data_IF_932692339858
#
_entry.id   IF_932692339858
#
_cell.length_a   1.000
_cell.length_b   1.000
_cell.length_c   1.000
_cell.angle_alpha   90.00
_cell.angle_beta   90.00
_cell.angle_gamma   90.00
#
_symmetry.space_group_name_H-M   'P 1'
#
loop_
_entity.id
_entity.type
_entity.pdbx_description
1 polymer ?
#
# COMPACT_ATOMS: atom_id res chain seq x y z
N UNK A 1 10.08 -2.68 -7.30
CA UNK A 1 9.00 -2.88 -6.84
C UNK A 1 8.86 -4.65 -7.07
N UNK A 2 9.97 -4.91 -7.69
CA UNK A 2 10.03 -6.64 -7.99
C UNK A 2 10.20 -7.31 -6.31
N UNK A 3 10.46 -6.53 -5.64
CA UNK A 3 10.73 -7.12 -4.16
C UNK A 3 9.96 -6.31 -2.89
N UNK A 4 8.75 -5.55 -3.36
CA UNK A 4 8.16 -5.25 -3.03
C UNK A 4 6.99 -6.27 -2.25
N UNK A 5 6.92 -5.94 -1.12
CA UNK A 5 6.02 -7.72 -0.69
C UNK A 5 4.38 -7.40 -0.54
N UNK A 6 4.46 -5.90 -0.58
CA UNK A 6 2.46 -5.76 -0.51
C UNK A 6 1.95 -4.50 -1.06
N UNK A 7 0.65 -4.36 -1.78
CA UNK A 7 0.85 -3.25 -2.63
C UNK A 7 1.46 -2.54 -4.09
N UNK A 8 1.81 -3.97 -4.82
CA UNK A 8 2.70 -4.15 -5.95
C UNK A 8 2.18 -3.67 -6.86
N UNK A 9 1.99 -2.08 -7.14
CA UNK A 9 1.18 -1.97 -8.04
C UNK A 9 0.74 -3.20 -9.59
N UNK A 10 0.23 -3.01 -10.42
CA UNK A 10 0.10 -3.45 -11.46
C UNK A 10 0.75 -2.80 -12.54
N UNK A 11 1.85 -3.40 -13.82
CA UNK A 11 1.83 -2.67 -14.93
C UNK A 11 0.67 -2.59 -16.29
N UNK A 12 1.32 -1.40 -16.75
CA UNK A 12 1.17 -0.98 -18.22
C UNK A 12 0.37 -2.83 -18.67
N UNK A 13 1.15 -3.75 -19.10
CA UNK A 13 1.49 -4.86 -19.91
C UNK A 13 0.71 -5.44 -19.09
N UNK A 14 0.66 -5.77 -17.46
CA UNK A 14 -0.20 -6.36 -17.29
C UNK A 14 -1.75 -6.44 -16.78
N UNK A 15 -1.93 -5.11 -17.26
CA UNK A 15 -3.31 -4.30 -17.42
C UNK A 15 -3.95 -4.86 -19.12
N UNK A 16 -2.87 -5.32 -20.00
CA UNK A 16 -3.09 -5.40 -21.52
C UNK A 16 -3.33 -3.58 -21.71
N UNK A 17 -3.16 -2.91 -21.34
CA UNK A 17 -3.28 -1.58 -21.58
C UNK A 17 -2.83 -1.34 -22.90
N UNK A 18 -3.04 -0.67 -24.50
CA UNK A 18 -1.86 -0.96 -25.00
C UNK A 18 -0.99 0.06 -25.21
N UNK A 19 0.07 -0.03 -25.50
CA UNK A 19 1.37 0.93 -25.96
C UNK A 19 1.24 1.98 -26.67
N UNK A 20 0.28 2.72 -26.38
CA UNK A 20 -0.31 3.80 -27.91
C UNK A 20 -0.03 5.74 -26.97
N UNK A 21 0.13 6.66 -28.14
CA UNK A 21 -0.34 7.46 -26.94
C UNK A 21 -1.55 7.62 -26.33
N UNK A 22 -1.28 8.36 -25.18
CA UNK A 22 -2.39 8.50 -24.25
C UNK A 22 -3.75 8.79 -24.31
N UNK A 23 -3.53 9.34 -25.61
CA UNK A 23 -4.72 10.33 -26.31
C UNK A 23 -5.45 9.91 -27.28
N UNK A 24 -4.82 8.40 -27.44
CA UNK A 24 -5.75 7.44 -28.83
C UNK A 24 -6.21 6.09 -27.64
N UNK A 25 -6.31 6.32 -26.74
CA UNK A 25 -6.36 4.92 -25.53
C UNK A 25 -7.97 5.80 -25.01
N UNK A 26 -8.91 4.69 -25.23
CA UNK A 26 -10.44 5.43 -24.42
C UNK A 26 -10.15 4.79 -23.23
N UNK A 27 -9.87 5.61 -21.54
CA UNK A 27 -9.55 5.06 -20.66
C UNK A 27 -11.28 4.83 -19.68
N UNK A 28 -11.58 5.42 -19.92
CA UNK A 28 -13.22 5.20 -19.67
C UNK A 28 -13.89 3.39 -20.14
N UNK A 29 -13.60 2.76 -21.45
CA UNK A 29 -13.63 1.39 -21.56
C UNK A 29 -12.80 1.09 -20.68
N UNK A 30 -11.95 1.19 -20.12
CA UNK A 30 -10.87 0.44 -19.53
C UNK A 30 -10.96 0.34 -17.40
N UNK A 31 -11.12 1.80 -17.43
CA UNK A 31 -11.35 2.10 -15.63
C UNK A 31 -12.24 3.09 -15.42
N UNK A 32 -13.25 3.12 -16.50
CA UNK A 32 -14.44 3.53 -16.43
C UNK A 32 -15.42 3.22 -15.46
N UNK A 33 -15.57 3.07 -14.45
CA UNK A 33 -16.13 2.95 -12.82
C UNK A 33 -17.23 3.61 -12.59
N UNK A 34 -18.63 2.86 -12.21
CA UNK A 34 -19.50 3.97 -11.54
C UNK A 34 -18.82 4.17 -10.13
N UNK A 35 -19.25 4.92 -9.63
CA UNK A 35 -19.01 5.17 -7.84
C UNK A 35 -19.12 4.59 -7.29
N UNK A 36 -20.48 3.70 -7.24
CA UNK A 36 -20.90 2.42 -6.46
C UNK A 36 -20.65 1.29 -6.52
N UNK A 37 -19.74 0.94 -7.83
CA UNK A 37 -18.68 -0.06 -7.99
C UNK A 37 -17.60 0.22 -6.95
N UNK A 38 -17.23 1.45 -7.57
CA UNK A 38 -15.65 1.34 -6.61
C UNK A 38 -15.68 1.53 -5.45
N UNK A 39 -16.90 1.75 -4.77
CA UNK A 39 -17.52 1.74 -3.37
C UNK A 39 -17.22 0.20 -2.72
N UNK A 40 -17.87 -0.49 -3.64
CA UNK A 40 -17.70 -1.74 -3.82
C UNK A 40 -16.91 -2.61 -3.45
N UNK A 41 -15.92 -2.27 -4.51
CA UNK A 41 -14.55 -3.17 -4.29
C UNK A 41 -13.74 -2.26 -3.15
N UNK A 42 -13.39 -1.00 -2.90
CA UNK A 42 -12.98 -0.33 -1.62
C UNK A 42 -13.63 -1.45 -0.27
N UNK A 43 -14.71 -1.32 -0.43
CA UNK A 43 -15.10 -2.20 1.24
C UNK A 43 -15.05 -3.47 1.22
N UNK A 44 -15.08 -4.32 -0.01
CA UNK A 44 -14.27 -5.23 0.07
C UNK A 44 -12.63 -5.16 0.10
N UNK A 45 -11.90 -4.92 -0.32
CA UNK A 45 -10.87 -4.21 0.26
C UNK A 45 -10.54 -4.29 2.03
N UNK A 46 -11.29 -3.66 2.29
CA UNK A 46 -10.99 -3.50 3.87
C UNK A 46 -11.54 -4.38 4.32
N UNK A 47 -12.65 -5.17 3.80
CA UNK A 47 -12.70 -6.44 4.93
C UNK A 47 -12.20 -7.65 4.45
N UNK A 48 -12.30 -7.82 3.38
CA UNK A 48 -11.63 -9.20 3.04
C UNK A 48 -10.09 -9.32 2.36
N UNK A 49 -9.05 -8.34 2.35
CA UNK A 49 -7.87 -8.31 1.71
C UNK A 49 -6.88 -8.82 2.78
N UNK A 50 -6.76 -8.61 4.09
CA UNK A 50 -6.28 -9.04 5.28
C UNK A 50 -6.38 -10.69 5.36
N UNK A 51 -7.84 -11.47 5.13
CA UNK A 51 -8.09 -12.66 5.06
C UNK A 51 -7.40 -13.36 3.92
N UNK A 52 -7.36 -12.72 2.76
CA UNK A 52 -7.23 -12.91 1.62
C UNK A 52 -5.54 -13.33 1.17
N UNK A 53 -4.98 -11.91 1.63
CA UNK A 53 -3.48 -12.37 2.12
C UNK A 53 -3.10 -13.16 2.82
N UNK A 54 -3.29 -13.32 4.00
CA UNK A 54 -3.05 -14.44 4.83
C UNK A 54 -3.07 -16.06 3.82
N UNK A 55 -4.23 -16.07 3.50
CA UNK A 55 -4.32 -17.48 2.43
C UNK A 55 -3.83 -17.65 1.35
N UNK A 56 -3.60 -16.79 0.52
CA UNK A 56 -3.64 -17.03 -0.76
C UNK A 56 -2.54 -15.63 -1.17
N UNK A 57 -2.05 -15.08 -0.53
CA UNK A 57 -1.10 -13.96 -0.73
C UNK A 57 -1.34 -12.91 -2.45
N UNK A 58 -2.61 -12.65 -2.22
CA UNK A 58 -3.22 -12.18 -3.27
C UNK A 58 -2.78 -10.63 -3.62
N UNK A 59 -2.15 -9.74 -2.65
CA UNK A 59 -1.42 -8.20 -3.11
C UNK A 59 0.22 -8.54 -2.71
N UNK A 60 0.67 -10.28 -3.12
CA UNK A 60 2.06 -10.15 -3.07
C UNK A 60 2.61 -10.46 -4.06
N UNK A 61 3.86 -10.74 -4.14
CA UNK A 61 4.90 -11.08 -5.58
C UNK A 61 4.42 -12.19 -6.63
N UNK A 62 3.75 -11.91 -7.36
CA UNK A 62 3.54 -12.88 -8.91
C UNK A 62 4.22 -13.67 -9.11
N UNK A 63 5.74 -13.39 -8.52
CA UNK A 63 6.82 -14.45 -8.99
C UNK A 63 6.46 -15.98 -7.50
N UNK A 64 5.75 -15.65 -6.82
CA UNK A 64 5.78 -17.32 -5.69
C UNK A 64 4.92 -18.04 -6.64
N UNK A 65 5.36 -19.30 -6.02
CA UNK A 65 4.21 -19.84 -6.63
C UNK A 65 2.73 -20.31 -5.97
N UNK A 66 2.04 -20.26 -7.05
CA UNK A 66 0.82 -20.59 -6.72
C UNK A 66 0.14 -21.28 -5.83
N UNK A 67 -0.45 -20.87 -4.72
CA UNK A 67 -1.30 -21.27 -3.10
C UNK A 67 0.07 -20.70 -2.27
N UNK A 68 1.22 -19.77 -2.75
CA UNK A 68 1.63 -19.66 -1.25
C UNK A 68 0.87 -18.57 -0.61
N UNK A 69 1.21 -18.92 0.75
CA UNK A 69 0.61 -18.16 2.44
C UNK A 69 1.51 -18.32 3.26
N UNK A 70 0.59 -18.13 4.30
CA UNK A 70 1.53 -17.41 5.36
C UNK A 70 0.73 -18.64 6.29
N UNK A 71 0.40 -19.50 6.52
CA UNK A 71 0.11 -20.80 7.46
C UNK A 71 1.00 -22.18 6.94
N UNK A 72 1.86 -22.28 5.76
CA UNK A 72 2.42 -23.32 5.58
C UNK A 72 4.05 -22.65 6.50
N UNK A 73 4.78 -23.24 7.14
CA UNK A 73 5.89 -23.37 7.65
C UNK A 73 7.42 -23.10 6.31
N UNK A 74 6.64 -23.79 5.51
CA UNK A 74 8.13 -24.37 4.11
C UNK A 74 7.44 -23.49 3.02
N UNK A 75 6.60 -22.05 3.43
CA UNK A 75 6.07 -21.37 2.11
C UNK A 75 7.63 -20.42 2.28
N UNK A 76 7.62 -20.09 0.56
CA UNK A 76 8.61 -19.11 0.26
C UNK A 76 8.88 -18.09 1.09
N UNK A 77 7.41 -17.30 1.60
CA UNK A 77 7.92 -16.39 2.51
C UNK A 77 8.88 -16.21 3.94
N UNK A 78 9.35 -17.49 4.23
CA UNK A 78 9.56 -17.64 5.48
C UNK A 78 11.32 -18.61 5.30
N UNK A 79 12.25 -17.79 5.93
CA UNK A 79 13.35 -18.37 6.58
C UNK A 79 13.35 -19.66 7.22
N UNK A 80 14.12 -20.22 6.77
CA UNK A 80 14.16 -21.91 7.83
C UNK A 80 14.24 -21.95 9.54
N UNK A 81 14.75 -20.36 10.00
CA UNK A 81 14.95 -20.42 11.20
C UNK A 81 13.07 -19.09 11.74
N UNK A 82 12.39 -19.00 10.80
CA UNK A 82 10.78 -18.50 11.13
C UNK A 82 9.87 -19.54 11.05
N UNK A 83 10.41 -20.97 10.75
CA UNK A 83 9.63 -21.85 10.86
C UNK A 83 8.45 -22.32 11.61
N UNK A 84 9.39 -22.90 12.78
CA UNK A 84 8.95 -22.50 13.99
C UNK A 84 8.10 -21.69 14.69
N UNK A 85 8.24 -20.41 14.55
CA UNK A 85 7.21 -19.43 14.82
C UNK A 85 6.18 -19.24 14.10
N UNK A 86 6.27 -19.81 12.78
CA UNK A 86 4.70 -19.75 11.84
C UNK A 86 4.20 -21.57 12.70
N UNK A 87 4.40 -22.13 12.81
CA UNK A 87 3.97 -23.41 13.65
C UNK A 87 3.18 -23.15 14.63
N UNK A 88 4.19 -22.26 15.84
CA UNK A 88 3.80 -21.81 16.84
C UNK A 88 2.24 -20.71 16.69
N UNK A 89 2.21 -20.23 15.98
CA UNK A 89 1.53 -19.11 15.48
C UNK A 89 0.43 -19.90 14.90
N UNK A 90 0.43 -20.87 14.64
CA UNK A 90 -0.98 -21.28 13.80
C UNK A 90 -1.66 -22.37 15.10
N UNK A 91 -0.93 -22.83 15.97
CA UNK A 91 -1.44 -23.03 17.08
C UNK A 91 -2.02 -22.10 17.77
N UNK A 92 -1.60 -21.08 18.12
CA UNK A 92 -2.57 -19.87 18.87
C UNK A 92 -3.85 -19.40 18.23
N UNK A 93 -3.26 -19.49 16.64
CA UNK A 93 -5.09 -19.32 15.85
C UNK A 93 -6.11 -20.14 16.05
N UNK A 94 -5.08 -21.70 16.04
CA UNK A 94 -6.38 -22.38 16.24
C UNK A 94 -6.99 -22.65 17.76
N UNK A 95 -5.93 -21.97 18.72
CA UNK A 95 -6.72 -21.83 20.18
C UNK A 95 -7.85 -21.31 20.35
N UNK A 96 -7.57 -20.08 19.11
CA UNK A 96 -8.56 -18.59 19.13
C UNK A 96 -9.68 -19.21 18.73
N UNK A 97 -9.61 -20.13 17.58
CA UNK A 97 -11.30 -20.87 17.12
C UNK A 97 -11.63 -21.40 17.92
N UNK A 98 -10.82 -22.02 18.73
CA UNK A 98 -11.71 -22.91 19.39
C UNK A 98 -12.09 -22.15 20.64
N UNK A 99 -11.85 -21.38 21.44
CA UNK A 99 -12.47 -20.12 22.21
C UNK A 99 -13.39 -19.12 21.81
N UNK A 100 -13.57 -18.89 20.85
CA UNK A 100 -14.99 -18.31 20.05
C UNK A 100 -15.41 -19.17 19.73
N UNK A 101 -15.46 -20.53 19.18
CA UNK A 101 -16.57 -21.65 19.25
C UNK A 101 -17.18 -22.11 20.46
N UNK A 102 -16.25 -21.57 21.58
CA UNK A 102 -16.82 -22.07 22.58
C UNK A 102 -17.27 -20.79 23.45
N UNK A 103 -17.08 -20.06 23.01
CA UNK A 103 -18.16 -18.87 23.54
C UNK A 103 -19.66 -18.40 22.77
N UNK A 104 -19.32 -18.90 21.48
CA UNK A 104 -20.65 -18.88 21.04
C UNK A 104 -21.70 -20.13 21.25
N UNK A 105 -20.96 -21.38 21.54
CA UNK A 105 -21.92 -22.25 22.23
C UNK A 105 -22.72 -21.64 23.63
N UNK A 106 -21.72 -20.74 24.15
CA UNK A 106 -22.05 -20.29 25.55
C UNK A 106 -23.00 -19.12 25.68
N UNK A 107 -22.74 -18.26 24.47
CA UNK A 107 -23.33 -16.88 24.77
C UNK A 107 -24.01 -16.71 24.07
N UNK A 108 -24.01 -17.45 22.70
CA UNK A 108 -25.16 -17.22 21.30
C UNK A 108 -24.39 -16.32 20.05
N UNK A 109 -24.14 -16.76 18.84
CA UNK A 109 -23.16 -16.36 17.87
C UNK A 109 -23.80 -14.66 17.71
N UNK A 110 -24.73 -14.15 18.14
CA UNK A 110 -25.35 -12.62 17.98
C UNK A 110 -24.55 -12.20 18.62
N UNK A 111 -24.20 -12.68 20.13
CA UNK A 111 -23.40 -11.76 20.70
C UNK A 111 -22.47 -11.76 20.66
N UNK A 112 -21.51 -12.82 20.31
CA UNK A 112 -19.99 -13.02 19.99
C UNK A 112 -19.69 -11.88 19.14
N UNK A 113 -20.39 -11.88 17.55
CA UNK A 113 -20.62 -11.28 16.18
C UNK A 113 -20.30 -9.46 17.20
N UNK A 114 -21.45 -9.43 18.08
CA UNK A 114 -21.52 -7.96 18.71
C UNK A 114 -20.36 -7.68 19.26
N UNK A 115 -20.01 -8.30 20.34
CA UNK A 115 -19.01 -8.15 21.11
C UNK A 115 -17.36 -8.32 20.79
N UNK A 116 -17.30 -9.20 19.79
CA UNK A 116 -15.87 -9.99 19.31
C UNK A 116 -15.82 -9.49 17.55
N UNK A 117 -16.93 -10.14 16.71
CA UNK A 117 -17.05 -9.86 15.32
C UNK A 117 -16.67 -8.37 14.97
N UNK A 118 -17.58 -7.51 15.58
CA UNK A 118 -17.69 -6.45 14.98
C UNK A 118 -16.34 -5.53 15.04
N UNK A 119 -15.79 -5.24 16.51
CA UNK A 119 -14.70 -4.75 17.01
C UNK A 119 -13.41 -5.22 16.24
N UNK A 120 -13.66 -6.90 15.91
CA UNK A 120 -12.36 -7.36 14.70
C UNK A 120 -12.61 -6.52 13.62
N UNK A 121 -13.39 -6.60 13.16
CA UNK A 121 -13.59 -6.34 11.49
C UNK A 121 -13.27 -4.43 11.41
N UNK A 122 -13.53 -4.10 12.61
CA UNK A 122 -13.17 -2.76 13.06
C UNK A 122 -11.92 -2.35 12.76
N UNK A 123 -11.01 -2.79 13.40
CA UNK A 123 -9.60 -3.04 13.80
C UNK A 123 -9.19 -3.74 12.28
N UNK A 124 -9.51 -4.52 12.03
CA UNK A 124 -9.22 -5.23 10.72
C UNK A 124 -8.97 -3.54 9.25
N UNK A 125 -10.25 -3.15 9.28
CA UNK A 125 -10.44 -2.14 8.48
C UNK A 125 -9.17 -1.34 8.85
N UNK A 126 -9.10 -0.42 9.91
CA UNK A 126 -8.41 0.62 9.98
C UNK A 126 -6.97 -0.48 9.93
N UNK A 127 -6.53 -1.27 10.41
CA UNK A 127 -5.20 -1.69 9.77
C UNK A 127 -4.60 -1.81 8.15
N UNK A 128 -6.05 -1.79 7.37
CA UNK A 128 -5.30 -1.97 6.05
C UNK A 128 -5.69 -0.64 5.25
N UNK A 129 -6.76 0.04 6.05
CA UNK A 129 -6.54 1.49 5.43
C UNK A 129 -5.27 2.49 5.44
N UNK A 130 -4.77 2.19 7.00
CA UNK A 130 -3.26 2.91 7.63
C UNK A 130 -2.19 2.15 6.66
N UNK A 131 -1.56 0.46 6.44
CA UNK A 131 -1.02 0.49 5.64
C UNK A 131 -0.98 0.55 4.47
N UNK A 132 -2.48 0.79 3.54
CA UNK A 132 -2.60 0.92 1.96
C UNK A 132 -2.80 2.74 1.92
N UNK A 133 -2.54 3.18 2.47
CA UNK A 133 -2.37 4.53 2.45
C UNK A 133 -1.29 4.98 2.62
N UNK A 134 -0.75 4.53 3.75
CA UNK A 134 1.34 4.52 3.64
C UNK A 134 1.55 4.10 2.42
N UNK A 135 1.31 2.96 1.49
CA UNK A 135 2.08 2.70 0.71
C UNK A 135 1.99 2.97 -0.49
N UNK A 136 0.62 3.64 -0.88
CA UNK A 136 0.01 3.87 -1.60
C UNK A 136 -0.51 5.13 -2.30
N UNK A 137 -0.07 5.97 -3.10
CA UNK A 137 0.33 7.48 -3.33
C UNK A 137 0.53 7.97 -4.80
N UNK A 138 0.33 8.38 -5.25
CA UNK A 138 0.55 9.41 -6.59
C UNK A 138 1.94 9.67 -6.13
N UNK A 139 2.67 10.05 -5.32
CA UNK A 139 3.74 10.90 -5.11
C UNK A 139 4.90 9.67 -4.90
N UNK A 140 4.26 8.26 -4.52
CA UNK A 140 5.68 7.52 -3.91
C UNK A 140 5.97 6.92 -5.39
N UNK A 141 7.92 6.79 -4.95
CA UNK A 141 8.48 6.53 -6.31
C UNK A 141 8.23 4.55 -6.10
N UNK A 142 8.43 3.62 -7.22
CA UNK A 142 8.36 2.23 -7.26
C UNK A 142 9.47 2.14 -8.06
N UNK A 143 10.62 1.51 -7.06
CA UNK A 143 12.03 1.37 -7.65
C UNK A 143 11.76 0.23 -8.72
N UNK A 144 12.39 0.00 -10.07
CA UNK A 144 13.02 -0.83 -10.83
C UNK A 144 14.16 -1.57 -10.02
N UNK A 145 14.20 -2.75 -10.12
CA UNK A 145 15.71 -4.07 -9.82
C UNK A 145 16.89 -3.21 -10.01
N UNK A 146 17.04 -2.48 -10.87
CA UNK A 146 18.86 -1.87 -10.44
C UNK A 146 18.44 -0.60 -9.41
N UNK A 147 17.65 -0.10 -8.75
CA UNK A 147 17.48 0.65 -7.81
C UNK A 147 17.05 0.74 -6.97
N UNK A 148 16.18 -0.48 -6.52
CA UNK A 148 15.37 -1.17 -5.28
C UNK A 148 16.47 -1.37 -4.46
N UNK A 149 16.64 -0.76 -3.27
CA UNK A 149 17.14 -1.72 -2.54
C UNK A 149 16.07 -1.90 -1.15
N UNK A 150 16.30 -2.61 -0.15
CA UNK A 150 15.21 -2.59 1.08
C UNK A 150 15.06 -1.45 1.46
N UNK A 151 15.67 -0.93 1.68
CA UNK A 151 15.52 0.54 2.50
C UNK A 151 14.98 1.63 1.44
N UNK A 152 15.13 1.90 0.12
CA UNK A 152 14.08 2.42 -0.81
C UNK A 152 13.19 2.20 -0.37
N UNK A 153 12.87 0.99 -0.90
CA UNK A 153 11.14 0.35 -0.77
C UNK A 153 10.90 0.68 0.74
N UNK A 154 11.42 0.00 1.72
CA UNK A 154 10.41 0.51 2.83
C UNK A 154 10.43 2.06 3.67
N UNK A 155 11.23 2.84 3.13
CA UNK A 155 11.39 4.22 2.90
C UNK A 155 9.79 4.86 1.70
N UNK A 156 9.87 4.23 1.20
CA UNK A 156 8.33 4.68 -0.12
C UNK A 156 7.31 4.63 0.93
N UNK A 157 7.59 5.57 1.75
CA UNK A 157 5.66 6.04 2.85
C UNK A 157 5.39 6.96 2.52
N UNK A 158 4.14 7.89 2.56
CA UNK A 158 3.26 8.98 3.24
C UNK A 158 2.96 9.26 4.10
N UNK A 159 3.33 9.86 5.17
CA UNK A 159 2.28 10.46 6.23
C UNK A 159 1.41 11.13 6.30
N UNK A 160 0.46 11.15 6.99
CA UNK A 160 -1.06 12.47 6.99
C UNK A 160 -1.28 12.23 8.26
N UNK A 161 -2.31 13.46 8.19
CA UNK A 161 -3.00 14.04 9.84
C UNK A 161 -3.80 12.67 9.56
N UNK A 162 -3.93 11.69 10.13
CA UNK A 162 -5.08 10.18 10.50
C UNK A 162 -5.94 10.57 11.39
N UNK A 163 -7.44 11.02 10.87
CA UNK A 163 -8.53 11.53 11.98
C UNK A 163 -8.00 12.54 13.27
N UNK A 164 -6.93 13.45 13.05
CA UNK A 164 -6.27 13.89 13.48
C UNK A 164 -6.14 13.86 15.07
N UNK A 165 -6.74 14.33 16.20
CA UNK A 165 -5.94 13.82 17.55
C UNK A 165 -6.69 12.35 17.78
N UNK A 166 -7.52 11.85 17.26
CA UNK A 166 -9.14 10.82 17.40
C UNK A 166 -8.00 9.69 16.83
N UNK A 167 -7.12 10.48 15.61
CA UNK A 167 -6.09 8.89 15.37
C UNK A 167 -5.07 8.84 16.46
N UNK A 168 -4.49 10.04 16.58
CA UNK A 168 -3.16 9.57 17.72
C UNK A 168 -3.68 9.12 19.15
N UNK A 169 -5.25 9.51 19.28
CA UNK A 169 -5.23 8.65 20.81
C UNK A 169 -5.57 7.31 20.69
N UNK A 170 -6.63 6.71 19.45
CA UNK A 170 -7.26 6.05 19.22
C UNK A 170 -6.24 4.62 18.37
N UNK A 171 -5.09 5.29 17.41
CA UNK A 171 -4.69 4.26 17.00
C UNK A 171 -2.73 4.60 17.38
N UNK A 172 -2.39 5.46 18.12
CA UNK A 172 -1.03 5.34 18.69
C UNK A 172 -0.26 5.96 18.12
N UNK A 173 -0.81 7.49 17.42
CA UNK A 173 0.09 7.30 15.96
C UNK A 173 0.88 6.62 14.79
N UNK A 174 0.67 5.65 14.97
CA UNK A 174 0.89 4.56 14.20
C UNK A 174 0.06 4.97 12.76
N UNK A 175 -0.88 5.74 12.95
CA UNK A 175 -1.89 5.38 11.28
C UNK A 175 -1.27 7.54 10.90
N UNK A 176 -0.49 8.14 11.69
CA UNK A 176 0.04 9.07 11.05
C UNK A 176 1.58 9.17 10.65
N UNK A 177 2.05 8.53 11.36
CA UNK A 177 3.27 8.34 10.99
C UNK A 177 3.73 6.86 10.53
N UNK A 178 5.03 6.40 9.57
CA UNK A 178 4.79 4.90 9.31
C UNK A 178 6.59 5.32 9.88
N UNK A 179 6.85 4.13 10.51
CA UNK A 179 8.04 3.66 11.57
C UNK A 179 9.89 4.25 10.91
N UNK A 180 9.49 4.93 10.04
CA UNK A 180 10.58 5.29 9.21
C UNK A 180 11.01 6.74 9.36
N UNK A 181 9.73 7.54 9.60
CA UNK A 181 10.08 9.00 9.32
C UNK A 181 9.73 9.20 10.80
N UNK A 182 9.44 8.98 11.91
CA UNK A 182 9.54 8.62 13.37
C UNK A 182 11.29 8.96 14.38
N UNK A 183 12.12 8.08 13.66
CA UNK A 183 13.22 7.90 14.15
C UNK A 183 14.63 9.04 13.77
N UNK A 184 14.50 9.83 12.60
CA UNK A 184 15.58 10.34 11.37
C UNK A 184 15.56 11.59 10.81
N UNK A 185 15.60 12.54 10.66
CA UNK A 185 16.35 13.16 10.12
C UNK A 185 17.50 12.81 8.98
N UNK A 186 17.05 12.01 8.43
CA UNK A 186 17.80 11.51 7.48
C UNK A 186 16.81 11.42 6.16
N UNK A 187 17.68 12.23 5.46
CA UNK A 187 16.97 12.43 3.88
C UNK A 187 16.11 10.79 3.45
N UNK A 188 15.02 11.19 2.95
CA UNK A 188 14.00 10.04 2.50
C UNK A 188 12.92 10.98 1.12
N UNK A 189 13.76 10.75 -0.03
CA UNK A 189 13.13 11.94 -0.65
C UNK A 189 12.28 13.29 -0.28
N UNK A 190 13.30 13.87 -0.45
CA UNK A 190 13.03 15.36 0.19
C UNK A 190 12.13 15.70 -0.06
N UNK A 191 10.61 15.27 -0.30
CA UNK A 191 9.18 16.13 0.20
C UNK A 191 8.92 16.48 1.44
N UNK A 192 9.90 16.97 2.14
CA UNK A 192 9.21 18.44 3.22
C UNK A 192 8.41 19.15 2.23
N UNK A 193 7.42 18.83 2.05
CA UNK A 193 5.93 19.52 1.63
C UNK A 193 6.20 19.85 2.86
N UNK A 194 6.20 21.39 2.90
CA UNK A 194 5.94 22.44 4.19
C UNK A 194 4.68 21.81 4.99
N UNK A 195 3.99 22.81 5.61
CA UNK A 195 2.50 22.69 6.23
C UNK A 195 1.44 22.78 5.24
N UNK A 196 1.56 22.30 4.08
CA UNK A 196 0.48 22.36 2.69
C UNK A 196 -0.05 20.84 2.98
N UNK A 197 0.21 19.66 3.23
CA UNK A 197 -0.60 18.30 2.70
C UNK A 197 -1.17 18.60 4.46
N UNK A 198 -1.46 19.24 4.99
CA UNK A 198 -1.69 18.62 6.47
C UNK A 198 -2.90 18.95 6.87
N UNK A 199 -3.36 19.75 6.02
CA UNK A 199 -4.81 20.41 6.41
C UNK A 199 -6.52 20.32 5.87
N UNK A 200 -6.33 19.26 4.52
CA UNK A 200 -8.00 19.31 3.80
C UNK A 200 -8.75 18.11 3.66
N UNK A 201 -8.10 17.34 3.85
CA UNK A 201 -8.99 15.79 3.81
C UNK A 201 -9.09 14.65 4.77
N UNK A 202 -10.33 14.73 4.67
CA UNK A 202 -10.89 13.63 5.55
C UNK A 202 -9.89 12.10 5.61
N UNK A 203 -10.18 11.30 6.16
CA UNK A 203 -9.07 9.79 5.57
C UNK A 203 -9.58 8.92 4.77
N UNK A 204 -11.08 9.22 4.83
CA UNK A 204 -12.00 8.58 3.81
C UNK A 204 -11.66 8.91 2.25
N UNK A 205 -11.93 10.88 2.51
CA UNK A 205 -11.83 11.26 0.85
C UNK A 205 -9.85 10.73 0.53
N UNK A 206 -9.24 10.67 1.43
CA UNK A 206 -7.86 9.97 1.09
C UNK A 206 -7.66 8.68 0.26
N UNK A 207 -8.71 7.70 1.26
CA UNK A 207 -8.81 6.47 0.75
C UNK A 207 -9.20 6.59 -0.90
N UNK A 208 -10.43 7.28 -0.74
CA UNK A 208 -11.34 7.62 -1.99
C UNK A 208 -10.49 7.85 -3.26
N UNK A 209 -9.92 9.02 -3.49
CA UNK A 209 -8.99 9.73 -3.96
C UNK A 209 -7.47 8.61 -4.20
N UNK A 210 -6.80 8.19 -3.46
CA UNK A 210 -5.73 7.20 -3.84
C UNK A 210 -5.99 5.91 -4.52
N UNK A 211 -7.50 5.35 -4.28
CA UNK A 211 -7.87 4.66 -4.66
C UNK A 211 -8.45 4.57 -6.34
N UNK A 212 -8.73 5.85 -6.86
CA UNK A 212 -9.04 6.69 -8.30
C UNK A 212 -8.07 7.20 -8.97
N UNK A 213 -6.67 7.41 -8.09
CA UNK A 213 -5.36 7.73 -8.44
C UNK A 213 -3.94 7.10 -8.92
N UNK A 214 -4.45 5.68 -8.23
CA UNK A 214 -3.16 5.01 -8.30
C UNK A 214 -3.48 3.59 -9.01
N UNK A 215 -4.11 3.51 -10.23
CA UNK A 215 -4.30 2.42 -10.67
C UNK A 215 -3.61 1.83 -11.16
N UNK A 216 -2.17 2.01 -12.00
CA UNK A 216 -1.43 1.25 -12.62
C UNK A 216 0.02 1.81 -13.18
N UNK A 217 1.53 1.79 -13.11
CA UNK A 217 2.51 1.78 -13.18
C UNK A 217 2.92 1.53 -14.58
N UNK A 218 3.67 1.96 -15.57
CA UNK A 218 4.63 1.76 -16.30
C UNK A 218 5.37 1.09 -16.47
N UNK A 219 5.92 0.35 -17.71
CA UNK A 219 6.25 -0.74 -17.57
C UNK A 219 8.24 -0.46 -17.61
N UNK A 220 8.02 0.77 -18.36
CA UNK A 220 9.76 1.47 -18.03
C UNK A 220 9.33 2.56 -16.73
N UNK A 221 10.64 2.88 -16.14
CA UNK A 221 10.68 4.12 -15.49
C UNK A 221 11.41 5.17 -16.27
N UNK A 222 10.88 6.19 -15.99
CA UNK A 222 11.45 7.44 -15.69
C UNK A 222 13.09 7.67 -15.05
N UNK A 223 13.85 7.63 -15.91
CA UNK A 223 15.06 8.45 -15.65
C UNK A 223 14.61 9.86 -14.99
N UNK A 224 15.29 9.98 -13.80
CA UNK A 224 15.29 11.32 -13.12
C UNK A 224 17.01 11.68 -12.73
N UNK A 225 17.13 13.07 -13.11
CA UNK A 225 18.10 13.69 -12.42
C UNK A 225 17.90 14.82 -11.53
N UNK A 226 18.06 14.23 -10.51
CA UNK A 226 17.52 15.29 -9.11
C UNK A 226 19.01 16.20 -8.79
N UNK A 227 19.12 17.17 -8.80
CA UNK A 227 20.38 17.79 -8.44
C UNK A 227 19.44 18.59 -7.30
N UNK A 228 20.23 18.45 -6.45
CA UNK A 228 19.82 19.67 -4.62
C UNK A 228 21.01 20.40 -4.36
N UNK A 229 20.71 21.91 -4.89
CA UNK A 229 21.50 22.94 -5.00
C UNK A 229 20.85 23.41 -3.52
N UNK A 230 21.33 23.16 -2.43
CA UNK A 230 21.71 24.05 -1.17
C UNK A 230 22.79 22.66 -0.35
N UNK A 231 23.14 23.18 -0.25
CA UNK A 231 24.71 22.66 1.14
C UNK A 231 24.73 21.13 1.43
N UNK A 232 25.92 20.69 0.82
CA UNK A 232 26.98 19.25 1.11
C UNK A 232 26.30 18.01 0.78
N UNK A 233 25.39 17.90 -0.05
CA UNK A 233 24.71 16.07 -0.39
C UNK A 233 24.31 16.26 -1.57
N UNK A 234 24.84 16.32 -2.67
CA UNK A 234 24.63 15.99 -4.36
C UNK A 234 24.23 14.20 -3.90
N UNK A 235 22.51 14.04 -3.99
CA UNK A 235 22.04 13.24 -4.24
C UNK A 235 21.57 12.95 -5.54
N UNK A 236 22.59 12.27 -6.72
CA UNK A 236 21.57 11.98 -8.30
C UNK A 236 20.80 10.70 -8.02
N UNK A 237 19.16 10.70 -7.83
CA UNK A 237 18.38 9.50 -7.90
C UNK A 237 18.82 9.18 -9.60
N UNK A 238 19.89 8.81 -10.03
CA UNK A 238 20.06 8.24 -10.66
C UNK A 238 19.35 7.11 -10.72
N UNK A 239 17.85 6.85 -12.18
CA UNK A 239 17.28 5.63 -11.46
C UNK A 239 16.00 5.19 -12.38
N UNK A 240 15.52 4.39 -12.71
CA UNK A 240 14.63 3.61 -13.39
C UNK A 240 13.02 3.67 -12.34
N UNK A 241 12.31 4.79 -12.15
CA UNK A 241 11.64 5.14 -11.14
C UNK A 241 10.27 5.41 -11.69
N UNK A 242 9.30 4.50 -10.70
CA UNK A 242 7.71 4.78 -11.72
C UNK A 242 7.33 5.31 -10.48
N UNK A 243 6.11 5.51 -11.20
CA UNK A 243 4.87 6.56 -10.11
C UNK A 243 3.59 6.04 -11.07
N UNK A 244 2.30 6.17 -10.17
CA UNK A 244 1.10 5.44 -10.28
C UNK A 244 0.58 6.57 -11.65
N UNK A 245 -0.51 6.05 -12.38
CA UNK A 245 -1.09 6.50 -13.05
C UNK A 245 -2.87 6.02 -12.71
N UNK A 246 -3.23 7.39 -13.15
CA UNK A 246 -4.92 7.59 -12.48
C UNK A 246 -5.80 7.25 -13.99
N UNK A 247 -7.08 6.76 -13.23
CA UNK A 247 -8.06 6.60 -14.31
C UNK A 247 -8.04 6.96 -15.59
N UNK A 248 -7.35 8.15 -15.66
CA UNK A 248 -7.47 8.59 -17.27
C UNK A 248 -5.73 8.49 -17.42
N UNK A 249 -4.65 7.58 -17.48
CA UNK A 249 -3.48 7.08 -17.90
C UNK A 249 -2.77 8.25 -16.99
N UNK A 250 -3.17 9.12 -16.59
CA UNK A 250 -2.54 10.43 -15.93
C UNK A 250 -1.22 10.43 -15.12
N UNK A 251 -0.20 10.62 -15.30
CA UNK A 251 0.66 11.01 -13.76
C UNK A 251 0.26 11.53 -12.91
N UNK A 252 0.13 11.62 -11.95
CA UNK A 252 -0.96 12.99 -10.72
C UNK A 252 1.07 13.61 -9.79
N UNK A 253 2.42 13.78 -10.73
CA UNK A 253 2.75 14.68 -10.84
C UNK A 253 3.54 14.92 -11.77
N UNK A 254 3.40 16.38 -12.08
CA UNK A 254 4.40 17.12 -13.00
C UNK A 254 5.56 17.25 -12.71
N UNK A 255 6.87 17.00 -13.41
CA UNK A 255 8.36 16.73 -12.92
C UNK A 255 8.75 18.02 -12.21
N UNK A 256 8.98 18.35 -11.15
CA UNK A 256 10.03 19.20 -10.44
C UNK A 256 11.19 18.95 -11.05
N UNK A 257 11.27 19.53 -12.30
CA UNK A 257 11.55 20.18 -13.35
C UNK A 257 11.85 19.15 -14.23
N UNK A 258 10.90 19.05 -15.44
CA UNK A 258 11.83 18.64 -17.09
C UNK A 258 12.31 20.42 -17.14
N UNK A 259 13.56 20.25 -17.16
CA UNK A 259 14.49 21.31 -18.08
C UNK A 259 13.92 20.74 -19.39
N UNK A 260 13.70 21.52 -19.64
CA UNK A 260 13.72 21.60 -21.72
C UNK A 260 15.13 22.03 -21.43
N UNK A 261 16.08 20.79 -21.97
CA UNK A 261 16.98 21.23 -23.07
C UNK A 261 16.89 21.74 -24.09
N UNK A 262 17.04 23.37 -23.87
CA UNK A 262 17.71 23.99 -25.21
C UNK A 262 19.02 24.27 -25.65
#
# INVERSE_FOLDING_TARGET
>A
MERDEVYVPQTRMELNIPSKPDSEIDWDEIFGDTPIYTLFLLIRQQVLAFPAYLLMNVSGQKRYPQFTNHFDPNSILFNKSQRRAVIISNYGILTMVMAIYLCCQKYGLAAVVKYYGIPWLSVTHWFIMITYLHHTHPLLPHYRNPEWSFQRGAAATIDRDFLGWQGRFFLHDVAHFHVITERSNTIFVGLSWGPLYAFIRTVFQALWNTYNECQFVEDEGVYFNVTWENSMLNFILLGNVLFYRNKRGEAQRRSIHEVQIS
#
